data_IF_620322905970
#
_entry.id   IF_620322905970
#
_cell.length_a   1.000
_cell.length_b   1.000
_cell.length_c   1.000
_cell.angle_alpha   90.00
_cell.angle_beta   90.00
_cell.angle_gamma   90.00
#
_symmetry.space_group_name_H-M   'P 1'
#
loop_
_entity.id
_entity.type
_entity.pdbx_description
1 polymer ?
#
# COMPACT_ATOMS: atom_id res chain seq x y z
N UNK A 1 -19.29 -46.64 -29.27
CA UNK A 1 -20.41 -47.16 -28.40
C UNK A 1 -19.82 -47.09 -27.01
N UNK A 2 -20.38 -46.02 -26.09
CA UNK A 2 -21.83 -46.39 -24.93
C UNK A 2 -20.99 -46.33 -24.11
N UNK A 3 -20.97 -45.25 -22.30
CA UNK A 3 -21.81 -44.39 -22.05
C UNK A 3 -21.42 -43.71 -21.02
N UNK A 4 -21.62 -42.37 -20.91
CA UNK A 4 -22.13 -41.56 -20.35
C UNK A 4 -23.04 -42.50 -19.16
N UNK A 5 -22.83 -41.69 -17.68
CA UNK A 5 -23.96 -41.84 -16.71
C UNK A 5 -23.04 -40.44 -15.96
N UNK A 6 -24.45 -39.45 -16.13
CA UNK A 6 -24.45 -38.39 -15.77
C UNK A 6 -25.84 -39.22 -14.26
N UNK A 7 -25.61 -38.52 -13.08
CA UNK A 7 -25.95 -38.12 -11.96
C UNK A 7 -26.59 -36.90 -11.64
N UNK A 8 -27.91 -36.12 -12.07
CA UNK A 8 -28.53 -35.59 -11.39
C UNK A 8 -29.04 -35.83 -10.43
N UNK A 9 -29.84 -35.13 -9.53
CA UNK A 9 -31.33 -35.01 -8.99
C UNK A 9 -31.07 -35.34 -7.05
N UNK A 10 -31.73 -34.42 -6.24
CA UNK A 10 -32.60 -33.21 -6.01
C UNK A 10 -32.76 -32.82 -4.52
N UNK A 11 -32.36 -31.66 -4.38
CA UNK A 11 -32.69 -30.80 -3.63
C UNK A 11 -33.20 -31.35 -1.77
N UNK A 12 -33.01 -30.60 -0.88
CA UNK A 12 -33.76 -29.84 0.04
C UNK A 12 -32.75 -29.24 0.96
N UNK A 13 -33.07 -27.85 1.51
CA UNK A 13 -34.27 -26.65 1.83
C UNK A 13 -34.48 -26.64 3.26
N UNK A 14 -33.50 -25.77 3.63
CA UNK A 14 -34.38 -25.28 4.65
C UNK A 14 -33.43 -23.96 4.74
N UNK A 15 -34.51 -22.67 4.30
CA UNK A 15 -34.65 -21.49 4.79
C UNK A 15 -34.74 -21.41 5.95
N UNK A 16 -34.29 -19.94 6.87
CA UNK A 16 -34.78 -19.71 7.82
C UNK A 16 -33.81 -18.52 8.38
N UNK A 17 -33.99 -17.13 8.73
CA UNK A 17 -34.96 -16.86 8.62
C UNK A 17 -34.79 -15.10 8.93
N UNK A 18 -35.74 -14.44 8.41
CA UNK A 18 -35.23 -12.78 7.96
C UNK A 18 -35.39 -12.22 10.09
N UNK A 19 -34.56 -11.35 9.72
CA UNK A 19 -34.82 -10.00 11.06
C UNK A 19 -34.47 -9.11 10.26
N UNK A 20 -34.75 -7.74 9.17
CA UNK A 20 -34.48 -6.47 8.98
C UNK A 20 -35.21 -5.33 10.11
N UNK A 21 -34.42 -4.90 11.23
CA UNK A 21 -34.43 -3.86 11.80
C UNK A 21 -34.12 -2.60 10.60
N UNK A 22 -34.84 -2.12 9.88
CA UNK A 22 -35.27 -0.55 9.17
C UNK A 22 -35.89 0.51 10.82
N UNK A 23 -34.87 0.40 11.29
CA UNK A 23 -34.73 1.80 12.10
C UNK A 23 -35.19 3.02 11.31
N UNK A 24 -36.62 3.35 11.12
CA UNK A 24 -36.65 4.88 10.62
C UNK A 24 -36.64 5.99 11.92
N UNK A 25 -35.54 6.56 11.49
CA UNK A 25 -35.61 7.91 12.08
C UNK A 25 -36.37 8.96 11.35
N UNK A 26 -37.79 9.54 12.31
CA UNK A 26 -38.62 10.45 11.42
C UNK A 26 -37.46 11.67 11.08
N UNK A 27 -38.30 12.16 9.81
CA UNK A 27 -38.10 13.48 9.27
C UNK A 27 -37.95 14.77 9.93
N UNK A 28 -36.68 15.42 10.80
CA UNK A 28 -37.02 16.60 11.10
C UNK A 28 -37.80 17.56 10.08
N UNK A 29 -38.95 18.00 10.30
CA UNK A 29 -39.72 18.62 9.76
C UNK A 29 -39.28 20.17 9.96
N UNK A 30 -38.24 21.06 9.01
CA UNK A 30 -38.46 22.42 9.23
C UNK A 30 -39.57 23.31 9.31
N UNK A 31 -39.71 23.71 10.45
CA UNK A 31 -40.60 24.80 11.04
C UNK A 31 -40.05 26.35 10.66
N UNK A 32 -39.92 26.31 9.35
CA UNK A 32 -39.95 28.17 9.17
C UNK A 32 -40.46 29.33 9.84
N UNK A 33 -41.10 29.51 10.75
CA UNK A 33 -41.92 30.28 11.12
C UNK A 33 -40.69 31.99 11.17
N UNK A 34 -41.32 32.73 10.46
CA UNK A 34 -41.08 34.18 10.39
C UNK A 34 -41.88 34.88 11.30
N UNK A 35 -41.25 36.40 11.38
CA UNK A 35 -41.86 37.06 12.31
C UNK A 35 -41.57 37.08 13.45
N UNK A 36 -41.04 38.48 14.18
CA UNK A 36 -40.98 38.55 15.83
C UNK A 36 -39.55 39.96 15.99
N UNK A 37 -39.77 40.64 15.05
CA UNK A 37 -38.84 41.75 15.75
C UNK A 37 -39.01 42.37 16.86
N UNK A 38 -38.25 42.50 18.07
CA UNK A 38 -38.12 43.86 19.02
C UNK A 38 -36.29 43.09 20.12
N UNK A 39 -36.41 44.71 19.77
CA UNK A 39 -35.01 44.62 21.01
C UNK A 39 -35.27 44.18 22.18
N UNK A 40 -34.57 43.95 22.96
CA UNK A 40 -33.81 44.18 24.04
C UNK A 40 -33.37 42.97 24.75
N UNK A 41 -31.92 42.91 24.91
CA UNK A 41 -31.71 41.71 26.28
C UNK A 41 -30.39 42.02 26.56
N UNK A 42 -30.32 42.47 27.52
CA UNK A 42 -28.82 42.56 27.81
C UNK A 42 -27.52 41.32 27.70
N UNK A 43 -26.15 41.66 26.90
CA UNK A 43 -25.18 41.07 26.86
C UNK A 43 -24.99 39.80 28.05
N UNK A 44 -25.08 38.80 27.83
CA UNK A 44 -24.03 37.37 28.31
C UNK A 44 -23.00 36.81 28.77
N UNK A 45 -22.04 37.32 29.50
CA UNK A 45 -20.60 37.06 29.26
C UNK A 45 -19.94 35.95 28.32
N UNK A 46 -19.61 36.34 27.15
CA UNK A 46 -19.00 35.11 26.41
C UNK A 46 -17.91 34.42 26.73
N UNK A 47 -18.28 33.40 27.45
CA UNK A 47 -17.37 32.33 27.49
C UNK A 47 -16.08 31.82 26.72
N UNK A 48 -15.40 32.26 26.21
CA UNK A 48 -14.33 31.92 25.57
C UNK A 48 -14.30 30.61 25.42
N UNK A 49 -15.22 29.36 24.34
CA UNK A 49 -14.39 27.84 24.28
C UNK A 49 -13.20 27.86 24.02
N UNK A 50 -12.59 27.21 25.08
CA UNK A 50 -11.30 26.27 24.81
C UNK A 50 -11.38 24.69 24.04
N UNK A 51 -11.06 24.92 22.90
CA UNK A 51 -10.86 24.62 21.71
C UNK A 51 -10.27 23.29 22.48
N UNK A 52 -10.83 21.48 22.54
CA UNK A 52 -9.51 20.63 22.91
C UNK A 52 -8.72 20.59 21.90
N UNK A 53 -7.59 19.80 22.50
CA UNK A 53 -6.36 19.46 21.37
C UNK A 53 -6.74 18.40 20.47
N UNK A 54 -6.80 18.45 19.08
CA UNK A 54 -6.72 17.47 17.95
C UNK A 54 -6.00 16.50 18.43
N UNK A 55 -6.48 15.22 18.64
CA UNK A 55 -5.77 14.22 18.73
C UNK A 55 -5.19 13.78 17.47
N UNK A 56 -3.89 13.75 17.30
CA UNK A 56 -2.91 13.03 15.97
C UNK A 56 -3.02 11.77 16.10
N UNK A 57 -3.36 11.32 14.90
CA UNK A 57 -3.82 9.79 14.43
C UNK A 57 -2.66 9.17 14.60
N UNK A 58 -2.85 8.02 15.74
CA UNK A 58 -1.69 6.82 15.72
C UNK A 58 -1.15 6.80 15.00
N UNK A 59 -0.06 6.46 14.98
CA UNK A 59 1.21 5.90 13.95
C UNK A 59 0.69 4.45 13.82
N UNK A 60 0.31 4.27 12.01
CA UNK A 60 0.06 2.95 11.95
C UNK A 60 1.41 1.52 11.99
N UNK A 61 1.51 1.19 13.28
CA UNK A 61 2.35 -0.03 13.21
C UNK A 61 3.18 -0.60 11.80
N UNK A 62 4.48 0.12 11.75
CA UNK A 62 5.07 -1.16 10.48
C UNK A 62 5.90 -1.61 11.03
N UNK A 63 6.40 -3.03 10.52
CA UNK A 63 7.67 -3.86 10.74
C UNK A 63 9.10 -3.86 10.58
N UNK A 64 9.47 -2.29 10.50
CA UNK A 64 10.86 -2.35 9.97
C UNK A 64 11.80 -2.51 10.42
N UNK A 65 11.23 -2.64 11.83
CA UNK A 65 12.62 -2.71 13.70
C UNK A 65 13.00 -4.02 12.89
N UNK A 66 12.40 -4.89 11.95
CA UNK A 66 12.88 -6.30 12.32
C UNK A 66 13.64 -6.68 11.23
N UNK A 67 13.78 -5.80 9.84
CA UNK A 67 14.41 -5.72 8.85
C UNK A 67 15.87 -4.63 8.89
N UNK A 68 15.51 -3.85 9.94
CA UNK A 68 16.91 -3.06 10.03
C UNK A 68 17.95 -3.24 10.99
N UNK A 69 17.38 -5.23 11.85
CA UNK A 69 18.74 -5.69 12.55
C UNK A 69 19.74 -6.02 11.49
N UNK A 70 19.87 -5.99 10.03
CA UNK A 70 20.60 -6.73 9.15
C UNK A 70 20.79 -5.45 8.28
N UNK A 71 19.93 -4.79 8.01
CA UNK A 71 19.56 -3.75 6.87
C UNK A 71 19.48 -1.93 7.51
N UNK A 72 20.40 -2.16 8.08
CA UNK A 72 20.75 -0.46 9.74
C UNK A 72 21.12 0.52 7.85
N UNK A 73 21.25 0.68 7.29
CA UNK A 73 21.52 1.48 6.39
C UNK A 73 20.70 1.27 5.93
N UNK A 74 19.14 1.44 6.10
CA UNK A 74 17.95 1.91 5.63
C UNK A 74 17.30 2.77 6.71
N UNK A 75 17.70 3.03 7.57
CA UNK A 75 16.98 3.31 9.21
C UNK A 75 16.64 4.56 9.09
N UNK A 76 17.80 5.33 7.78
CA UNK A 76 17.55 6.94 7.79
C UNK A 76 17.12 7.27 6.73
N UNK A 77 17.29 6.20 5.51
CA UNK A 77 17.18 6.67 4.33
C UNK A 77 16.00 7.17 3.44
N UNK A 78 15.66 8.38 2.93
CA UNK A 78 14.89 8.85 2.49
C UNK A 78 13.22 7.80 2.20
N UNK A 79 13.69 7.51 1.27
CA UNK A 79 12.32 6.33 0.88
C UNK A 79 11.89 5.62 2.17
N UNK A 80 12.91 4.76 2.47
CA UNK A 80 11.96 4.09 3.50
C UNK A 80 11.27 5.32 4.82
N UNK A 81 11.78 5.90 5.12
CA UNK A 81 11.46 7.00 6.46
C UNK A 81 10.05 7.62 5.88
N UNK A 82 9.83 8.12 4.47
CA UNK A 82 8.78 8.55 4.13
C UNK A 82 7.59 7.55 3.93
N UNK A 83 7.90 6.46 3.46
CA UNK A 83 7.12 5.63 3.12
C UNK A 83 6.54 4.86 4.96
N UNK A 84 7.72 4.94 6.20
CA UNK A 84 7.29 4.36 7.29
C UNK A 84 6.13 5.61 7.98
N UNK A 85 6.28 6.95 7.27
CA UNK A 85 5.28 7.61 8.21
C UNK A 85 4.11 7.84 7.48
N UNK A 86 4.17 7.07 6.06
CA UNK A 86 2.58 6.44 5.70
C UNK A 86 2.13 5.20 5.62
N UNK A 87 2.69 4.65 6.81
CA UNK A 87 2.40 3.78 7.54
C UNK A 87 2.47 2.17 6.47
N UNK A 88 3.45 2.62 5.56
CA UNK A 88 4.19 1.49 4.88
C UNK A 88 5.46 1.07 5.02
N UNK A 89 5.72 0.08 5.55
CA UNK A 89 7.01 -0.85 6.38
C UNK A 89 7.36 -1.81 5.29
N UNK A 90 9.15 -1.92 5.53
CA UNK A 90 9.23 -3.35 4.55
C UNK A 90 8.90 -4.12 3.61
N UNK A 91 8.16 -4.76 4.77
CA UNK A 91 7.59 -6.04 4.61
C UNK A 91 6.06 -6.09 3.81
N UNK A 92 5.43 -4.17 3.28
CA UNK A 92 4.55 -4.65 2.35
C UNK A 92 5.20 -4.27 0.94
N UNK A 93 6.51 -4.25 0.76
CA UNK A 93 6.97 -4.10 -0.49
C UNK A 93 8.13 -5.47 -0.84
N UNK A 94 8.83 -6.09 0.39
CA UNK A 94 9.55 -7.30 0.23
C UNK A 94 8.59 -8.41 0.58
N UNK A 95 7.61 -8.49 1.08
CA UNK A 95 6.77 -9.94 2.13
C UNK A 95 7.33 -9.50 3.68
N UNK A 96 6.88 -10.37 4.12
CA UNK A 96 7.50 -10.32 5.47
C UNK A 96 8.79 -11.14 6.06
N UNK A 97 8.89 -11.67 4.63
CA UNK A 97 10.27 -12.33 4.77
C UNK A 97 10.90 -12.99 5.89
N UNK A 98 9.83 -13.99 6.44
CA UNK A 98 10.33 -14.07 7.94
C UNK A 98 11.71 -15.69 7.73
N UNK A 99 11.18 -16.16 6.51
CA UNK A 99 13.18 -17.09 6.35
C UNK A 99 13.64 -16.52 6.17
N UNK A 100 14.15 -15.82 5.42
CA UNK A 100 14.99 -14.49 5.14
C UNK A 100 15.60 -13.65 6.17
N UNK A 101 14.77 -13.02 7.34
CA UNK A 101 15.09 -12.70 8.46
C UNK A 101 15.77 -13.79 9.86
N UNK A 102 15.44 -14.89 9.42
CA UNK A 102 15.79 -15.93 10.52
C UNK A 102 16.61 -16.68 9.90
N UNK A 103 17.48 -16.56 8.69
CA UNK A 103 18.21 -17.16 8.32
C UNK A 103 20.08 -16.34 8.51
N UNK A 104 20.70 -16.71 9.66
CA UNK A 104 21.83 -15.98 9.79
C UNK A 104 23.28 -16.20 8.92
N UNK A 105 22.78 -17.18 8.23
CA UNK A 105 23.61 -17.57 6.75
C UNK A 105 23.35 -16.66 5.58
N UNK A 106 22.38 -15.69 5.52
CA UNK A 106 21.91 -15.02 4.69
C UNK A 106 22.00 -15.29 2.80
N UNK A 107 21.26 -16.51 2.86
CA UNK A 107 21.42 -17.67 1.59
C UNK A 107 20.17 -17.94 1.55
N UNK A 108 18.98 -17.21 2.17
CA UNK A 108 17.62 -17.04 2.01
C UNK A 108 16.95 -15.83 1.28
N UNK A 109 16.63 -15.74 -0.13
CA UNK A 109 16.35 -14.46 -0.33
C UNK A 109 15.13 -13.74 0.34
N UNK A 110 14.80 -12.54 0.56
CA UNK A 110 13.52 -11.72 0.67
C UNK A 110 12.74 -12.61 0.01
N UNK A 111 11.26 -12.56 0.35
CA UNK A 111 10.01 -13.33 0.16
C UNK A 111 10.08 -12.52 -1.62
N UNK A 112 9.77 -11.14 -1.64
CA UNK A 112 9.95 -9.94 -2.66
C UNK A 112 10.97 -9.37 -3.12
N UNK A 113 12.00 -10.20 -4.66
CA UNK A 113 13.29 -9.40 -5.30
C UNK A 113 12.60 -8.58 -6.40
N UNK A 114 12.92 -7.64 -6.54
CA UNK A 114 12.54 -6.70 -7.66
C UNK A 114 13.88 -6.26 -8.75
N UNK A 115 13.60 -7.60 -9.70
CA UNK A 115 14.53 -6.72 -10.93
C UNK A 115 13.61 -5.85 -11.65
N UNK A 116 14.26 -5.03 -12.55
CA UNK A 116 14.42 -3.85 -12.95
C UNK A 116 13.57 -2.89 -13.10
N UNK A 117 12.76 -4.28 -14.31
CA UNK A 117 11.53 -4.28 -14.85
C UNK A 117 9.97 -4.08 -13.78
N UNK A 118 10.26 -4.78 -12.33
CA UNK A 118 9.03 -4.92 -11.93
C UNK A 118 9.06 -3.58 -10.65
N UNK A 119 10.11 -2.86 -10.69
CA UNK A 119 10.37 -1.45 -10.09
C UNK A 119 9.04 -0.35 -10.03
N UNK A 120 8.87 -0.35 -11.05
CA UNK A 120 8.22 0.64 -12.02
C UNK A 120 6.36 0.49 -11.23
N UNK A 121 6.14 -0.65 -11.53
CA UNK A 121 5.03 -1.06 -11.64
C UNK A 121 4.66 -1.25 -10.48
N UNK A 122 5.66 -2.10 -9.41
CA UNK A 122 5.11 -1.81 -7.80
C UNK A 122 5.04 -0.38 -7.01
N UNK A 123 5.68 0.55 -7.80
CA UNK A 123 5.39 2.13 -6.92
C UNK A 123 4.42 2.42 -7.77
N UNK A 124 3.57 2.22 -8.97
CA UNK A 124 2.31 2.30 -9.47
C UNK A 124 1.38 1.53 -9.08
N UNK A 125 1.39 0.77 -7.69
CA UNK A 125 0.25 0.23 -6.70
C UNK A 125 -0.13 1.11 -5.72
N UNK A 126 0.65 1.87 -5.42
CA UNK A 126 -0.25 3.05 -4.61
C UNK A 126 -0.12 4.75 -5.19
N UNK A 127 1.37 4.65 -6.20
CA UNK A 127 1.28 6.03 -6.57
C UNK A 127 0.59 5.81 -8.05
N UNK A 128 -0.61 5.80 -8.61
CA UNK A 128 -1.71 5.48 -9.78
C UNK A 128 -1.29 6.58 -10.82
N UNK A 129 -0.74 5.78 -12.13
CA UNK A 129 -0.56 6.81 -12.92
C UNK A 129 -1.07 7.99 -13.43
N UNK A 130 -2.56 8.17 -13.11
CA UNK A 130 -3.13 8.87 -13.51
C UNK A 130 -2.94 10.40 -12.68
N UNK A 131 -2.52 10.26 -10.89
CA UNK A 131 -1.81 11.17 -10.43
C UNK A 131 -0.79 11.77 -10.71
N UNK A 132 -0.05 11.35 -11.09
CA UNK A 132 1.53 11.21 -11.96
C UNK A 132 1.75 11.80 -13.09
N UNK A 133 0.61 11.77 -14.06
CA UNK A 133 0.71 12.06 -15.59
C UNK A 133 0.63 13.43 -15.49
N UNK A 134 0.27 14.58 -14.53
CA UNK A 134 0.90 15.85 -14.49
C UNK A 134 2.06 16.33 -14.54
N UNK A 135 2.86 15.86 -13.55
CA UNK A 135 3.99 15.99 -13.63
C UNK A 135 5.10 15.89 -14.82
N UNK A 136 5.56 16.91 -15.20
CA UNK A 136 6.77 16.63 -16.60
C UNK A 136 7.84 15.68 -16.01
N UNK A 137 8.52 15.67 -14.95
CA UNK A 137 9.29 14.61 -15.13
C UNK A 137 8.97 13.42 -14.53
N UNK A 138 7.62 12.68 -14.98
CA UNK A 138 7.81 11.76 -14.90
C UNK A 138 6.84 11.13 -16.00
N UNK A 139 6.82 12.11 -17.06
CA UNK A 139 6.18 11.89 -18.39
C UNK A 139 7.02 10.34 -18.78
N UNK A 140 8.29 10.03 -18.67
CA UNK A 140 8.90 9.24 -19.62
C UNK A 140 8.94 7.60 -18.83
N UNK A 141 8.63 7.83 -17.54
CA UNK A 141 8.72 6.71 -17.11
C UNK A 141 7.52 6.24 -16.93
N UNK A 142 6.77 7.17 -17.19
CA UNK A 142 5.43 6.85 -17.01
C UNK A 142 4.61 5.94 -18.65
N UNK A 143 5.36 6.62 -19.51
CA UNK A 143 4.84 6.04 -21.19
C UNK A 143 5.84 4.47 -20.90
N UNK A 144 6.91 4.28 -20.74
CA UNK A 144 7.67 3.31 -20.59
C UNK A 144 7.68 2.36 -19.71
N UNK A 145 6.75 2.25 -18.20
CA UNK A 145 6.55 1.35 -17.67
C UNK A 145 5.99 0.41 -18.00
N UNK A 146 5.52 -0.53 -17.64
CA UNK A 146 4.51 -1.95 -17.55
C UNK A 146 3.66 -1.87 -16.96
N UNK A 147 2.16 -2.06 -17.52
CA UNK A 147 1.68 -2.37 -16.46
C UNK A 147 1.49 -3.81 -15.46
N UNK A 148 1.09 -3.66 -15.06
CA UNK A 148 1.18 -5.40 -13.65
C UNK A 148 0.91 -6.69 -14.55
N UNK A 149 0.23 -6.34 -15.47
CA UNK A 149 -0.70 -7.58 -16.36
C UNK A 149 0.34 -7.96 -17.22
N UNK A 150 1.37 -7.03 -17.59
CA UNK A 150 2.12 -7.33 -18.98
C UNK A 150 3.24 -8.11 -18.31
N UNK A 151 3.13 -9.70 -18.90
CA UNK A 151 3.96 -10.69 -18.78
C UNK A 151 5.33 -10.37 -19.03
N UNK A 152 5.59 -9.68 -20.47
CA UNK A 152 6.90 -10.14 -20.86
C UNK A 152 7.41 -7.94 -20.53
N UNK A 153 8.16 -7.77 -19.85
CA UNK A 153 8.94 -6.75 -20.34
C UNK A 153 9.26 -6.70 -21.79
N UNK A 154 9.70 -5.35 -22.15
CA UNK A 154 10.57 -4.89 -22.81
C UNK A 154 11.63 -4.06 -22.23
N UNK A 155 12.73 -4.88 -21.95
CA UNK A 155 13.96 -4.54 -21.73
C UNK A 155 14.47 -3.59 -22.34
N UNK A 156 14.71 -2.21 -22.25
CA UNK A 156 15.18 -1.43 -22.95
C UNK A 156 16.21 -1.08 -21.69
N UNK A 157 17.70 -1.47 -21.86
CA UNK A 157 18.54 -0.30 -20.78
C UNK A 157 18.34 0.99 -20.61
N UNK A 158 18.15 2.00 -21.77
CA UNK A 158 17.99 3.41 -21.68
C UNK A 158 16.90 3.97 -20.60
N UNK A 159 16.04 3.11 -19.68
CA UNK A 159 14.36 3.20 -19.05
C UNK A 159 15.15 3.42 -17.67
N UNK A 160 14.76 4.87 -17.57
CA UNK A 160 14.87 5.40 -15.83
C UNK A 160 13.54 4.71 -15.07
N UNK A 161 13.51 4.31 -14.06
CA UNK A 161 13.47 3.97 -12.62
C UNK A 161 12.60 5.01 -11.88
N UNK A 162 11.90 4.68 -10.98
CA UNK A 162 11.37 5.59 -9.92
C UNK A 162 12.71 5.83 -8.45
N UNK A 163 13.17 4.54 -8.22
CA UNK A 163 14.52 4.55 -7.62
C UNK A 163 15.65 5.43 -8.21
N UNK A 164 15.63 5.44 -9.68
CA UNK A 164 16.84 6.42 -10.32
C UNK A 164 16.65 8.01 -9.59
N UNK A 165 15.37 8.29 -9.06
CA UNK A 165 15.68 9.92 -8.49
C UNK A 165 15.05 9.23 -6.72
N UNK A 166 14.50 8.67 -6.39
CA UNK A 166 13.31 8.81 -5.03
C UNK A 166 13.97 7.22 -4.41
N UNK A 167 14.88 6.94 -4.58
CA UNK A 167 15.27 5.54 -3.63
C UNK A 167 16.87 5.14 -4.33
N UNK A 168 17.54 6.64 -4.63
CA UNK A 168 18.75 6.27 -5.09
C UNK A 168 19.81 5.65 -3.89
N UNK A 169 19.52 5.46 -2.72
CA UNK A 169 20.24 5.02 -1.63
C UNK A 169 19.20 3.74 -1.37
N UNK A 170 18.08 3.24 -1.87
CA UNK A 170 17.47 2.03 -1.44
C UNK A 170 17.52 1.19 -2.27
N UNK A 171 18.83 0.44 -1.83
CA UNK A 171 19.67 -0.72 -2.83
C UNK A 171 20.69 -0.58 -1.65
N UNK A 172 21.18 -2.43 -1.49
CA UNK A 172 22.48 -2.56 -1.16
C UNK A 172 23.48 -2.25 -2.25
N UNK A 173 24.43 -1.74 -1.14
CA UNK A 173 25.89 -1.24 -2.46
C UNK A 173 26.87 -2.42 -2.50
N UNK A 174 26.58 -3.08 -1.37
CA UNK A 174 27.90 -4.66 -1.29
C UNK A 174 26.95 -5.50 -0.75
N UNK A 175 27.18 -6.81 -1.83
CA UNK A 175 26.66 -8.12 -1.87
C UNK A 175 27.28 -9.25 -2.52
N UNK A 176 27.54 -9.94 -0.98
CA UNK A 176 28.56 -10.93 -0.67
C UNK A 176 27.84 -12.60 -1.64
N UNK A 177 26.19 -12.26 -1.53
CA UNK A 177 25.07 -13.51 -2.00
C UNK A 177 24.18 -12.37 -2.73
N UNK A 178 24.48 -13.07 -3.68
CA UNK A 178 23.64 -12.79 -5.32
C UNK A 178 22.55 -13.56 -5.48
N UNK A 179 21.08 -13.57 -5.85
CA UNK A 179 20.05 -14.01 -6.53
C UNK A 179 19.84 -13.50 -7.63
N UNK A 180 19.06 -14.67 -8.29
CA UNK A 180 18.74 -13.99 -9.60
C UNK A 180 16.85 -13.43 -8.81
N UNK A 181 16.67 -12.68 -9.39
CA UNK A 181 16.08 -11.63 -8.53
C UNK A 181 14.24 -12.06 -9.60
N UNK A 182 14.56 -12.53 -10.23
CA UNK A 182 13.28 -12.91 -11.19
C UNK A 182 12.23 -14.98 -10.18
N UNK A 183 13.51 -15.17 -9.80
CA UNK A 183 13.37 -16.75 -9.19
C UNK A 183 13.68 -16.75 -7.79
N UNK A 184 14.72 -15.85 -6.99
CA UNK A 184 15.19 -16.42 -5.74
C UNK A 184 15.93 -17.22 -5.56
N UNK A 185 16.67 -17.81 -7.15
CA UNK A 185 17.63 -18.23 -6.71
C UNK A 185 18.84 -17.85 -6.59
N UNK A 186 19.84 -18.83 -5.84
CA UNK A 186 21.31 -18.06 -5.69
C UNK A 186 21.86 -18.47 -6.74
N UNK A 187 22.41 -17.46 -7.21
CA UNK A 187 23.64 -17.17 -8.42
C UNK A 187 24.89 -17.86 -7.82
N UNK A 188 25.84 -19.01 -8.26
CA UNK A 188 27.11 -19.18 -7.77
C UNK A 188 27.75 -18.19 -7.92
N UNK A 189 28.86 -17.50 -7.10
CA UNK A 189 29.88 -16.53 -7.77
C UNK A 189 30.70 -17.34 -8.79
N UNK A 190 30.82 -16.89 -9.80
CA UNK A 190 31.72 -16.90 -10.64
C UNK A 190 32.91 -16.94 -10.19
N UNK A 191 34.04 -17.66 -9.72
CA UNK A 191 35.65 -18.15 -9.48
C UNK A 191 35.96 -17.03 -10.73
#
# INVERSE_FOLDING_TARGET
MRRIEQFLIVAAGVMTGMLVFVSVCPSWQKTAASVGDSNDRPEAPVVKAISAPTAEPAASFVANSFCLVCHFDFDEEELALKHEVAGIGCERCHGESFRHRSDEANVTPPEILYPRERINPTCMMCHPRQDLRHLADHRPILEAALNLSEEKPTLNQDKKYCTACHGTKHRMNTRTIRWDKHTGVLLQEKN
#
